data_IF_324702837780
#
_entry.id   IF_324702837780
#
_cell.length_a   1.000
_cell.length_b   1.000
_cell.length_c   1.000
_cell.angle_alpha   90.00
_cell.angle_beta   90.00
_cell.angle_gamma   90.00
#
_symmetry.space_group_name_H-M   'P 1'
#
loop_
_entity.id
_entity.type
_entity.pdbx_description
1 polymer ?
#
# COMPACT_ATOMS: atom_id res chain seq x y z
N UNK A 1 16.66 34.73 31.33
CA UNK A 1 18.09 35.64 31.54
C UNK A 1 18.88 34.54 31.49
N UNK A 2 19.58 35.30 30.33
CA UNK A 2 20.86 33.88 29.43
C UNK A 2 21.69 33.46 30.33
N UNK A 3 21.79 32.29 30.41
CA UNK A 3 23.51 31.97 30.57
C UNK A 3 23.96 31.07 29.86
N UNK A 4 25.07 31.92 29.18
CA UNK A 4 26.28 31.30 28.59
C UNK A 4 26.96 30.84 29.60
N UNK A 5 27.95 29.49 29.34
CA UNK A 5 28.95 29.13 29.86
C UNK A 5 29.43 28.27 29.03
N UNK A 6 30.60 28.41 28.32
CA UNK A 6 31.55 28.28 28.11
C UNK A 6 32.38 26.92 28.68
N UNK A 7 32.40 25.73 28.52
CA UNK A 7 33.28 24.74 29.35
C UNK A 7 34.43 23.96 28.30
N UNK A 8 35.27 24.10 28.33
CA UNK A 8 36.14 23.34 27.45
C UNK A 8 36.67 22.28 27.87
N UNK A 9 36.79 20.65 27.16
CA UNK A 9 37.54 19.93 27.45
C UNK A 9 37.03 19.24 28.55
N UNK A 10 36.38 17.29 28.44
CA UNK A 10 36.75 16.60 28.87
C UNK A 10 36.52 15.51 28.08
N UNK A 11 36.82 14.15 28.19
CA UNK A 11 37.12 12.93 27.08
C UNK A 11 36.32 12.39 26.73
N UNK A 12 36.81 11.84 25.57
CA UNK A 12 35.65 10.37 24.54
C UNK A 12 35.82 9.12 25.66
N UNK A 13 34.35 9.37 26.21
CA UNK A 13 33.75 8.24 27.00
C UNK A 13 32.64 8.16 26.35
N UNK A 14 32.49 7.36 25.61
CA UNK A 14 30.98 6.86 24.88
C UNK A 14 29.79 6.96 26.15
N UNK A 15 28.64 7.72 26.09
CA UNK A 15 27.72 7.45 26.55
C UNK A 15 26.63 6.72 25.97
N UNK A 16 26.68 5.25 26.21
CA UNK A 16 25.59 4.26 26.24
C UNK A 16 24.64 5.08 26.66
N UNK A 17 23.54 5.95 26.00
CA UNK A 17 22.23 5.84 26.28
C UNK A 17 21.08 4.54 26.61
N UNK A 18 21.60 3.93 27.55
CA UNK A 18 20.44 2.78 27.33
C UNK A 18 18.84 3.48 27.71
N UNK A 19 18.37 2.71 26.31
CA UNK A 19 17.13 3.17 26.37
C UNK A 19 16.19 2.51 27.76
N UNK A 20 15.56 3.31 28.21
CA UNK A 20 14.58 3.17 29.69
C UNK A 20 13.66 1.94 28.82
N UNK A 21 14.14 0.76 29.19
CA UNK A 21 12.39 -0.37 29.30
C UNK A 21 11.44 0.07 28.69
N UNK A 22 10.67 0.04 27.75
CA UNK A 22 9.06 1.03 27.22
C UNK A 22 8.03 0.85 28.91
N UNK A 23 7.86 1.87 28.82
CA UNK A 23 6.47 1.88 29.79
C UNK A 23 5.66 0.70 29.49
N UNK A 24 4.90 -0.52 29.87
CA UNK A 24 4.12 -0.27 29.52
C UNK A 24 2.71 0.16 28.49
N UNK A 25 2.71 0.14 26.89
CA UNK A 25 1.99 0.90 26.79
C UNK A 25 0.58 0.80 27.37
N UNK A 26 -0.83 1.13 27.22
CA UNK A 26 -1.57 0.97 27.87
C UNK A 26 -3.02 0.48 26.73
N UNK A 27 -2.36 -0.15 26.03
CA UNK A 27 -2.69 -1.10 24.68
C UNK A 27 -2.77 -2.12 24.44
N UNK A 28 -4.35 -2.61 24.73
CA UNK A 28 -4.58 -4.14 25.05
C UNK A 28 -4.70 -4.94 23.89
N UNK A 29 -5.43 -4.03 23.14
CA UNK A 29 -6.32 -4.55 21.93
C UNK A 29 -5.44 -3.31 20.33
N UNK A 30 -5.32 -4.29 19.52
CA UNK A 30 -4.96 -3.27 18.04
C UNK A 30 -5.72 -4.18 17.34
N UNK A 31 -6.43 -3.51 16.22
CA UNK A 31 -7.31 -3.70 15.05
C UNK A 31 -6.72 -3.03 14.13
N UNK A 32 -6.31 -3.80 13.30
CA UNK A 32 -5.84 -3.36 12.13
C UNK A 32 -6.84 -3.57 10.57
N UNK A 33 -7.04 -2.47 9.78
CA UNK A 33 -7.81 -2.31 8.89
C UNK A 33 -7.04 -1.86 7.68
N UNK A 34 -7.37 -2.65 6.59
CA UNK A 34 -6.31 -2.73 5.50
C UNK A 34 -7.55 -2.01 4.67
N UNK A 35 -7.21 -0.61 3.64
CA UNK A 35 -7.69 -0.37 2.37
C UNK A 35 -7.04 -1.22 1.22
N UNK A 36 -7.37 -1.04 0.14
CA UNK A 36 -7.25 -1.17 -0.78
C UNK A 36 -6.83 -0.40 -2.03
N UNK A 37 -5.17 -0.91 -2.73
CA UNK A 37 -6.36 0.15 -4.12
C UNK A 37 -5.29 1.77 -4.27
N UNK A 38 -5.19 2.26 -3.25
CA UNK A 38 -5.48 3.84 -3.09
C UNK A 38 -4.05 4.06 -2.35
N UNK A 39 -3.21 5.04 -3.28
CA UNK A 39 -2.33 5.73 -2.55
C UNK A 39 -2.48 7.00 -1.81
N UNK A 40 -0.96 7.43 -0.66
CA UNK A 40 -1.38 8.38 -0.19
C UNK A 40 -1.82 9.42 -0.94
N UNK A 41 -1.30 10.03 -1.39
CA UNK A 41 -1.46 11.38 -2.66
C UNK A 41 -2.96 11.68 -2.99
N UNK A 42 -3.91 10.03 -3.79
CA UNK A 42 -5.00 9.70 -3.84
C UNK A 42 -6.01 10.38 -2.82
N UNK A 43 -5.76 9.70 -1.30
CA UNK A 43 -6.72 10.22 -0.50
C UNK A 43 -6.58 11.35 0.38
N UNK A 44 -5.34 11.90 0.74
CA UNK A 44 -4.81 12.67 1.30
C UNK A 44 -3.82 13.84 0.71
N UNK A 45 -3.28 13.82 -0.65
CA UNK A 45 -2.74 14.19 -1.73
C UNK A 45 -3.00 15.85 -1.18
N UNK A 46 -3.83 16.31 -0.73
CA UNK A 46 -4.61 17.43 -0.47
C UNK A 46 -4.84 17.43 0.77
N UNK A 47 -4.47 17.14 1.41
CA UNK A 47 -5.23 16.73 2.79
C UNK A 47 -3.73 18.16 3.86
N UNK A 48 -4.93 19.04 4.46
CA UNK A 48 -3.87 20.37 5.42
C UNK A 48 -2.66 19.51 5.85
N UNK A 49 -1.53 20.33 5.77
CA UNK A 49 -0.67 19.86 6.65
C UNK A 49 0.41 18.65 6.12
N UNK A 50 0.07 17.82 5.11
CA UNK A 50 0.31 16.65 4.66
C UNK A 50 1.74 17.06 3.29
N UNK A 51 2.66 16.60 3.26
CA UNK A 51 3.93 16.49 2.43
C UNK A 51 2.83 16.99 0.99
N UNK A 52 2.19 15.95 0.69
CA UNK A 52 0.80 15.73 -0.45
C UNK A 52 1.32 16.05 -2.00
N UNK A 53 0.22 16.41 -2.82
CA UNK A 53 0.60 16.43 -4.64
C UNK A 53 1.50 18.06 -4.16
N UNK A 54 2.80 18.06 -4.79
CA UNK A 54 3.22 19.63 -5.16
C UNK A 54 2.64 20.13 -6.48
N UNK A 55 2.35 21.35 -5.73
CA UNK A 55 1.97 22.48 -6.49
C UNK A 55 2.64 22.51 -8.06
N UNK A 56 1.45 22.32 -8.36
CA UNK A 56 2.20 23.22 -10.59
C UNK A 56 2.16 21.54 -10.49
N UNK A 57 1.71 20.76 -10.17
CA UNK A 57 2.42 18.78 -10.95
C UNK A 57 2.02 18.95 -12.21
N UNK A 58 2.69 18.07 -13.31
CA UNK A 58 2.25 17.66 -14.64
C UNK A 58 3.28 17.05 -15.16
N UNK A 59 2.41 15.99 -15.41
CA UNK A 59 3.26 14.61 -15.97
C UNK A 59 2.61 14.61 -17.42
N UNK A 60 3.86 13.99 -18.17
CA UNK A 60 3.71 13.37 -19.58
C UNK A 60 3.18 12.24 -20.02
N UNK A 61 2.59 11.71 -20.93
CA UNK A 61 2.07 11.10 -21.40
C UNK A 61 2.78 10.08 -21.74
N UNK A 62 3.67 10.08 -22.31
CA UNK A 62 4.70 9.24 -22.15
C UNK A 62 6.68 9.73 -21.94
N UNK A 63 7.51 8.99 -21.61
CA UNK A 63 8.98 9.67 -21.24
C UNK A 63 9.07 10.88 -22.68
N UNK A 64 9.87 12.11 -21.81
CA UNK A 64 10.21 12.88 -23.01
C UNK A 64 8.91 13.80 -23.40
N UNK A 65 7.78 13.57 -22.84
CA UNK A 65 6.85 13.85 -24.03
C UNK A 65 6.17 15.40 -22.91
N UNK A 66 5.52 16.20 -23.58
CA UNK A 66 4.64 17.04 -23.10
C UNK A 66 4.37 16.93 -21.70
N UNK A 67 4.53 17.78 -20.90
CA UNK A 67 3.64 17.80 -19.35
C UNK A 67 2.38 18.34 -19.51
N UNK A 68 1.52 17.56 -19.76
CA UNK A 68 -0.21 17.64 -20.36
C UNK A 68 -0.93 16.79 -18.91
N UNK A 69 -0.71 15.97 -18.27
CA UNK A 69 -1.28 15.22 -17.01
C UNK A 69 -1.23 16.06 -15.51
N UNK A 70 -2.49 16.83 -15.70
CA UNK A 70 -2.47 17.65 -14.52
C UNK A 70 -2.94 16.76 -13.12
N UNK A 71 -2.80 16.47 -11.90
CA UNK A 71 -3.82 16.00 -10.74
C UNK A 71 -5.20 16.91 -11.05
N UNK A 72 -6.54 16.19 -10.75
CA UNK A 72 -7.83 16.85 -10.55
C UNK A 72 -8.20 15.72 -9.82
N UNK A 73 -9.48 16.42 -8.74
CA UNK A 73 -9.97 15.93 -8.10
C UNK A 73 -11.18 15.01 -9.44
N UNK A 74 -11.34 13.85 -8.76
CA UNK A 74 -12.15 12.78 -8.93
C UNK A 74 -14.00 13.33 -9.09
N UNK A 75 -14.41 13.06 -9.76
CA UNK A 75 -15.89 13.70 -9.41
C UNK A 75 -16.59 12.15 -9.59
N UNK A 76 -16.79 11.68 -8.31
CA UNK A 76 -17.47 10.30 -8.11
C UNK A 76 -16.69 9.40 -7.19
N UNK A 77 -17.45 8.29 -6.71
CA UNK A 77 -16.66 7.67 -6.04
C UNK A 77 -15.58 6.57 -6.80
N UNK A 78 -15.77 6.16 -8.01
CA UNK A 78 -15.21 5.26 -8.57
C UNK A 78 -14.60 5.56 -9.49
N UNK A 79 -13.09 5.06 -9.71
CA UNK A 79 -12.17 5.09 -10.69
C UNK A 79 -12.89 4.11 -11.91
N UNK A 80 -12.98 4.71 -13.21
CA UNK A 80 -13.72 3.84 -14.24
C UNK A 80 -12.70 2.32 -14.75
N UNK A 81 -11.42 2.12 -14.20
CA UNK A 81 -11.06 0.77 -14.41
C UNK A 81 -9.99 0.98 -13.49
N UNK A 82 -9.58 -0.54 -13.16
CA UNK A 82 -8.52 -0.90 -11.67
C UNK A 82 -7.02 -0.15 -12.69
N UNK A 83 -6.18 0.70 -11.86
CA UNK A 83 -5.24 1.07 -12.49
C UNK A 83 -4.13 0.13 -12.14
N UNK A 84 -3.18 0.45 -13.15
CA UNK A 84 -1.73 -0.66 -12.72
C UNK A 84 -1.34 -0.89 -11.91
N UNK A 85 -0.98 -2.08 -10.96
CA UNK A 85 -0.31 -1.69 -9.51
C UNK A 85 0.11 -2.89 -9.28
N UNK A 86 0.99 -3.38 -10.36
CA UNK A 86 1.88 -4.73 -10.30
C UNK A 86 3.25 -4.31 -9.76
N UNK A 87 3.90 -5.33 -9.20
CA UNK A 87 5.62 -4.54 -9.57
C UNK A 87 6.24 -4.18 -10.39
N UNK A 88 6.02 -4.04 -11.70
CA UNK A 88 6.09 -3.56 -12.87
C UNK A 88 5.80 -2.38 -13.20
N UNK A 89 4.47 -2.44 -12.82
CA UNK A 89 3.75 -0.88 -12.73
C UNK A 89 4.52 0.21 -11.80
N UNK A 90 4.53 -0.66 -10.61
CA UNK A 90 4.91 0.43 -9.44
C UNK A 90 6.60 0.60 -9.47
N UNK A 91 7.53 -0.18 -10.52
CA UNK A 91 8.85 0.37 -11.06
C UNK A 91 8.95 1.21 -12.14
N UNK A 92 8.16 1.21 -12.71
CA UNK A 92 7.86 2.43 -14.03
C UNK A 92 7.76 3.50 -13.63
N UNK A 93 6.56 2.95 -12.62
CA UNK A 93 5.85 4.88 -12.12
C UNK A 93 7.13 5.64 -10.93
N UNK A 94 7.45 4.55 -10.20
CA UNK A 94 9.14 5.42 -9.69
C UNK A 94 9.83 5.80 -10.79
N UNK A 95 10.25 5.49 -12.19
CA UNK A 95 11.27 6.08 -12.92
C UNK A 95 12.49 6.53 -12.09
N UNK A 96 13.00 5.33 -11.11
CA UNK A 96 14.58 5.16 -10.63
C UNK A 96 14.66 6.82 -9.57
N UNK A 97 13.31 7.16 -9.29
CA UNK A 97 12.80 8.24 -8.49
C UNK A 97 12.89 9.78 -9.19
N UNK A 98 12.38 9.81 -10.13
CA UNK A 98 12.13 10.57 -11.26
C UNK A 98 10.35 10.90 -10.89
N UNK A 99 9.67 10.01 -10.61
CA UNK A 99 8.56 9.76 -10.43
C UNK A 99 7.31 10.45 -11.01
N UNK A 100 7.43 10.66 -12.48
CA UNK A 100 7.42 11.03 -13.82
C UNK A 100 6.19 9.37 -14.50
N UNK A 101 6.66 8.71 -14.07
CA UNK A 101 6.07 7.44 -15.10
C UNK A 101 4.28 6.96 -14.47
N UNK A 102 3.97 7.74 -13.98
CA UNK A 102 2.44 6.98 -13.29
C UNK A 102 1.76 6.99 -14.84
N UNK A 103 1.38 8.14 -15.95
CA UNK A 103 0.47 7.79 -16.93
C UNK A 103 1.32 6.79 -17.32
N UNK A 104 2.31 6.57 -17.94
CA UNK A 104 2.41 5.31 -18.68
C UNK A 104 2.62 3.85 -18.20
N UNK A 105 2.81 4.27 -16.76
CA UNK A 105 2.76 2.99 -15.68
C UNK A 105 1.39 1.95 -15.99
N UNK A 106 0.20 3.36 -16.18
CA UNK A 106 -1.24 3.16 -15.54
C UNK A 106 -1.74 2.05 -16.19
N UNK A 107 -1.24 1.45 -17.36
CA UNK A 107 -1.61 0.23 -18.18
C UNK A 107 -1.03 -0.75 -19.06
N UNK A 108 -0.85 -1.81 -18.97
CA UNK A 108 -0.18 -3.32 -18.87
C UNK A 108 0.28 -2.96 -20.19
N UNK A 109 0.20 -2.52 -21.19
CA UNK A 109 0.74 -1.82 -22.51
C UNK A 109 2.18 -1.25 -22.07
N UNK A 110 1.93 0.12 -21.10
CA UNK A 110 2.93 0.93 -21.49
C UNK A 110 4.00 0.29 -19.93
N UNK A 111 3.21 -0.48 -19.16
CA UNK A 111 3.86 -1.18 -18.15
C UNK A 111 5.42 -2.30 -18.66
N UNK A 112 4.83 -2.89 -19.82
CA UNK A 112 5.69 -3.87 -20.49
C UNK A 112 6.67 -3.14 -21.43
N UNK A 113 6.26 -2.01 -21.98
CA UNK A 113 6.96 -1.39 -22.98
C UNK A 113 8.40 -0.24 -21.92
N UNK A 114 8.12 0.34 -21.36
CA UNK A 114 9.09 1.03 -20.22
C UNK A 114 9.77 0.60 -19.37
N UNK A 115 8.94 -0.80 -18.98
CA UNK A 115 9.55 -1.97 -17.55
C UNK A 115 10.38 -2.96 -18.77
N UNK A 116 10.49 -3.40 -19.83
CA UNK A 116 11.18 -3.93 -20.77
C UNK A 116 12.78 -4.90 -20.25
N UNK A 117 13.36 -3.88 -19.65
CA UNK A 117 14.46 -3.93 -18.62
C UNK A 117 15.01 -4.08 -17.14
N UNK A 118 13.40 -3.97 -16.86
CA UNK A 118 13.20 -3.86 -15.17
C UNK A 118 13.23 -5.56 -14.65
N UNK A 119 13.99 -6.26 -14.21
CA UNK A 119 13.96 -7.91 -13.93
C UNK A 119 12.50 -7.59 -12.35
N UNK A 120 11.80 -8.57 -13.01
CA UNK A 120 10.12 -9.19 -12.63
C UNK A 120 11.31 -10.07 -10.89
N UNK A 121 11.11 -9.79 -9.61
CA UNK A 121 11.08 -10.82 -8.69
C UNK A 121 10.32 -12.23 -9.23
N UNK A 122 10.99 -13.16 -9.04
CA UNK A 122 10.12 -13.96 -9.04
C UNK A 122 9.77 -14.90 -7.69
N UNK A 123 8.61 -15.27 -7.25
CA UNK A 123 8.45 -15.61 -5.72
C UNK A 123 8.97 -16.64 -5.95
N UNK A 124 9.56 -17.01 -4.22
CA UNK A 124 9.93 -18.34 -3.87
C UNK A 124 8.72 -19.22 -3.76
N UNK A 125 8.73 -20.31 -4.48
CA UNK A 125 7.27 -20.97 -4.31
C UNK A 125 7.68 -21.71 -3.13
N UNK A 126 8.68 -22.14 -2.39
CA UNK A 126 9.24 -22.78 -1.23
C UNK A 126 9.17 -21.73 0.32
N UNK A 127 8.97 -20.46 0.10
CA UNK A 127 9.35 -19.46 1.47
C UNK A 127 7.57 -19.30 1.79
N UNK A 128 6.22 -20.05 0.94
CA UNK A 128 4.84 -20.09 1.26
C UNK A 128 4.73 -21.11 1.62
N UNK A 129 4.51 -21.90 2.89
CA UNK A 129 3.66 -23.43 3.54
C UNK A 129 2.22 -22.29 3.51
N UNK A 130 1.46 -22.51 2.60
CA UNK A 130 0.39 -22.43 3.27
C UNK A 130 -0.35 -24.50 4.25
N UNK A 131 -0.24 -24.65 5.54
CA UNK A 131 -0.88 -25.61 6.13
C UNK A 131 -2.26 -25.77 5.85
N UNK A 132 -3.25 -26.62 5.03
CA UNK A 132 -4.33 -26.25 5.30
C UNK A 132 -4.76 -26.73 6.97
N UNK A 133 -5.52 -25.82 7.05
CA UNK A 133 -6.34 -26.01 8.65
C UNK A 133 -7.42 -27.30 8.33
N UNK A 134 -6.93 -28.37 8.38
CA UNK A 134 -7.53 -29.77 8.92
C UNK A 134 -8.28 -30.17 10.40
N UNK A 135 -9.04 -29.22 10.64
CA UNK A 135 -10.03 -28.87 11.53
C UNK A 135 -10.58 -30.06 11.12
N UNK A 136 -11.21 -30.56 11.82
CA UNK A 136 -12.48 -32.29 11.08
C UNK A 136 -13.51 -30.97 11.54
N UNK A 137 -14.29 -30.81 10.40
CA UNK A 137 -15.55 -30.43 10.72
C UNK A 137 -16.51 -30.85 11.81
N UNK A 138 -16.70 -30.22 12.96
CA UNK A 138 -17.48 -30.94 13.64
C UNK A 138 -19.01 -31.03 13.16
N UNK A 139 -19.47 -32.71 13.68
CA UNK A 139 -20.71 -32.73 13.37
C UNK A 139 -21.27 -32.10 14.40
N UNK A 140 -22.52 -31.83 14.02
CA UNK A 140 -23.93 -31.14 14.78
C UNK A 140 -23.82 -31.40 16.30
N UNK A 141 -23.73 -30.95 16.94
CA UNK A 141 -23.75 -30.60 18.92
C UNK A 141 -24.54 -31.65 19.60
N UNK A 142 -24.16 -31.77 20.82
CA UNK A 142 -24.73 -31.19 22.03
C UNK A 142 -23.44 -30.62 22.62
N UNK A 143 -23.75 -29.75 23.80
CA UNK A 143 -23.26 -29.33 25.00
C UNK A 143 -22.11 -29.80 25.62
N UNK A 144 -21.07 -29.30 26.72
CA UNK A 144 -20.24 -29.67 27.62
C UNK A 144 -19.14 -29.99 27.82
N UNK A 145 -18.62 -29.15 28.05
CA UNK A 145 -16.78 -29.84 28.85
C UNK A 145 -15.94 -30.25 28.34
N UNK A 146 -14.61 -29.62 28.26
CA UNK A 146 -13.15 -30.23 28.33
C UNK A 146 -12.88 -30.86 27.86
N UNK A 147 -11.34 -30.60 27.19
CA UNK A 147 -10.15 -30.53 27.43
C UNK A 147 -9.11 -29.98 27.23
N UNK A 148 -8.18 -29.82 28.25
CA UNK A 148 -7.05 -28.86 28.00
C UNK A 148 -6.13 -29.73 27.13
N UNK A 149 -5.07 -28.82 26.73
CA UNK A 149 -3.62 -28.94 26.05
C UNK A 149 -2.93 -27.73 26.56
N UNK A 150 -1.86 -27.51 27.99
CA UNK A 150 -1.16 -26.87 27.79
C UNK A 150 0.15 -26.30 27.09
N UNK A 151 0.15 -25.20 26.59
CA UNK A 151 1.83 -24.49 26.38
C UNK A 151 1.81 -23.57 26.89
N UNK A 152 3.07 -23.43 27.33
CA UNK A 152 4.00 -22.64 28.71
C UNK A 152 3.83 -21.25 27.80
N UNK A 153 3.33 -20.47 27.24
CA UNK A 153 3.64 -18.85 26.69
C UNK A 153 2.53 -18.33 26.76
N UNK A 154 2.28 -16.82 26.95
CA UNK A 154 0.95 -16.25 26.87
C UNK A 154 0.77 -16.05 25.13
N UNK A 155 -0.30 -16.56 25.26
CA UNK A 155 -1.36 -16.55 24.13
C UNK A 155 -1.77 -15.20 23.40
N UNK A 156 -0.69 -15.34 22.63
CA UNK A 156 -1.50 -13.80 21.61
C UNK A 156 -1.72 -14.47 21.00
N UNK A 157 -3.12 -14.73 20.70
CA UNK A 157 -3.63 -15.71 19.75
C UNK A 157 -3.92 -14.98 18.83
N UNK A 158 -3.48 -14.14 17.85
CA UNK A 158 -3.62 -14.05 16.30
C UNK A 158 -5.40 -14.87 15.53
N UNK A 159 -6.23 -14.11 16.39
CA UNK A 159 -7.27 -13.91 15.82
C UNK A 159 -7.34 -13.72 14.40
N UNK A 160 -6.64 -14.80 13.32
CA UNK A 160 -7.20 -14.42 11.97
C UNK A 160 -9.03 -14.85 11.94
N UNK A 161 -9.46 -13.86 11.34
CA UNK A 161 -10.61 -14.40 10.54
C UNK A 161 -10.65 -15.80 9.91
N UNK A 162 -12.13 -16.49 10.45
CA UNK A 162 -12.47 -18.10 9.91
C UNK A 162 -12.51 -18.24 8.86
N UNK A 163 -12.70 -16.88 7.57
CA UNK A 163 -12.00 -16.83 5.94
C UNK A 163 -11.26 -16.14 5.41
N UNK A 164 -9.92 -15.95 6.57
CA UNK A 164 -8.97 -15.15 5.45
C UNK A 164 -9.00 -14.02 5.62
N UNK A 165 -8.14 -13.32 5.40
CA UNK A 165 -7.82 -12.21 4.55
C UNK A 165 -9.44 -12.02 3.51
N UNK A 166 -10.40 -10.99 3.33
CA UNK A 166 -11.37 -11.21 2.60
C UNK A 166 -10.32 -9.82 1.76
N UNK A 167 -10.07 -10.22 0.40
CA UNK A 167 -10.21 -8.93 -0.48
C UNK A 167 -11.31 -9.14 -1.36
N UNK A 168 -11.63 -7.85 -2.08
CA UNK A 168 -12.65 -7.61 -3.28
C UNK A 168 -12.17 -8.59 -4.86
N UNK A 169 -11.10 -9.40 -4.63
CA UNK A 169 -10.74 -10.20 -5.35
C UNK A 169 -10.94 -12.03 -5.24
N UNK A 170 -11.83 -11.82 -4.21
CA UNK A 170 -11.85 -12.89 -3.44
C UNK A 170 -13.17 -13.42 -4.17
N UNK A 171 -13.24 -14.53 -4.82
CA UNK A 171 -14.67 -15.31 -5.66
C UNK A 171 -16.17 -14.80 -4.99
N UNK A 172 -15.99 -15.09 -3.55
CA UNK A 172 -16.97 -14.56 -2.75
C UNK A 172 -17.67 -13.29 -2.71
N UNK A 173 -16.79 -12.27 -3.61
CA UNK A 173 -16.92 -11.01 -3.32
C UNK A 173 -17.44 -10.14 -4.43
N UNK A 174 -17.82 -10.30 -5.74
CA UNK A 174 -17.35 -10.08 -7.12
C UNK A 174 -17.79 -8.60 -7.34
N UNK A 175 -16.90 -7.88 -6.71
CA UNK A 175 -17.02 -6.50 -6.66
C UNK A 175 -15.83 -5.94 -7.50
N UNK A 176 -15.90 -6.02 -8.72
CA UNK A 176 -14.68 -5.65 -9.43
C UNK A 176 -13.92 -6.08 -10.00
N UNK A 177 -13.52 -6.82 -9.56
CA UNK A 177 -12.18 -8.21 -9.55
C UNK A 177 -12.26 -8.96 -10.41
N UNK A 178 -13.95 -9.82 -10.57
CA UNK A 178 -13.77 -10.98 -11.14
C UNK A 178 -13.88 -11.15 -12.51
N UNK A 179 -12.91 -10.08 -13.36
CA UNK A 179 -12.84 -9.73 -14.58
C UNK A 179 -11.25 -9.61 -14.94
N UNK A 180 -10.81 -9.01 -13.95
CA UNK A 180 -9.13 -8.95 -13.98
C UNK A 180 -8.39 -10.19 -13.40
N UNK A 181 -7.24 -10.49 -14.79
CA UNK A 181 -6.63 -11.68 -14.25
C UNK A 181 -5.46 -11.08 -13.56
N UNK A 182 -5.33 -11.45 -11.74
CA UNK A 182 -4.92 -10.97 -10.84
C UNK A 182 -3.43 -11.34 -11.22
N UNK A 183 -2.39 -9.81 -11.75
CA UNK A 183 -1.18 -9.62 -12.39
C UNK A 183 -0.23 -10.57 -11.36
N UNK A 184 -0.86 -11.24 -10.29
CA UNK A 184 -0.13 -12.24 -9.85
C UNK A 184 1.02 -13.37 -10.36
N UNK A 185 2.14 -12.34 -10.45
CA UNK A 185 3.19 -12.58 -11.71
C UNK A 185 2.83 -11.93 -13.01
N UNK A 186 1.90 -11.13 -13.42
CA UNK A 186 1.94 -10.97 -14.98
C UNK A 186 2.41 -11.55 -15.73
N UNK A 187 2.43 -12.56 -16.12
CA UNK A 187 2.75 -13.05 -17.48
C UNK A 187 3.30 -11.67 -18.55
N UNK A 188 5.16 -11.66 -18.43
CA UNK A 188 5.58 -10.89 -19.77
C UNK A 188 5.23 -10.72 -20.63
N UNK A 189 3.88 -9.42 -21.11
CA UNK A 189 3.10 -9.11 -22.02
C UNK A 189 4.55 -8.79 -23.24
N UNK A 190 4.49 -9.59 -24.13
CA UNK A 190 5.42 -9.01 -25.17
C UNK A 190 5.56 -7.52 -25.28
N UNK A 191 6.64 -6.95 -25.30
CA UNK A 191 6.56 -5.48 -25.69
C UNK A 191 6.13 -5.06 -26.72
N UNK A 192 5.03 -4.39 -27.12
CA UNK A 192 4.72 -3.88 -28.08
C UNK A 192 5.65 -3.34 -29.17
N UNK A 193 5.52 -3.30 -30.60
CA UNK A 193 6.30 -3.06 -31.51
C UNK A 193 5.89 -1.61 -31.97
N UNK A 194 6.39 -0.60 -31.08
CA UNK A 194 6.28 1.01 -31.25
C UNK A 194 5.71 1.54 -30.19
N UNK A 195 5.66 2.50 -29.73
CA UNK A 195 5.44 3.05 -28.44
C UNK A 195 3.99 3.28 -28.37
N UNK A 196 3.69 2.30 -27.17
CA UNK A 196 2.27 2.06 -26.61
C UNK A 196 1.05 3.59 -26.50
N UNK A 197 0.55 4.07 -26.95
CA UNK A 197 -0.55 4.66 -27.45
C UNK A 197 -1.81 5.10 -25.89
N UNK A 198 -1.28 6.22 -24.53
CA UNK A 198 -2.19 5.53 -23.39
C UNK A 198 -3.54 5.87 -23.64
N UNK A 199 -4.42 4.52 -23.27
CA UNK A 199 -5.89 4.92 -23.13
C UNK A 199 -6.40 5.76 -22.57
N UNK A 200 -7.71 6.07 -22.72
CA UNK A 200 -8.78 7.21 -22.20
C UNK A 200 -8.50 7.44 -20.76
N UNK A 201 -8.76 6.37 -19.66
CA UNK A 201 -8.54 5.95 -18.33
C UNK A 201 -7.15 6.17 -18.01
N UNK A 202 -6.10 6.40 -18.55
CA UNK A 202 -4.67 6.17 -17.76
C UNK A 202 -4.53 7.79 -17.16
N UNK A 203 -5.12 8.54 -17.24
CA UNK A 203 -5.19 9.41 -16.59
C UNK A 203 -5.57 9.80 -15.30
N UNK A 204 -6.24 8.71 -15.47
CA UNK A 204 -7.11 8.59 -13.88
C UNK A 204 -6.19 8.44 -12.48
N UNK A 205 -4.99 7.86 -12.78
CA UNK A 205 -3.70 7.85 -12.06
C UNK A 205 -3.53 8.92 -11.56
N UNK A 206 -4.10 10.18 -11.96
CA UNK A 206 -3.58 11.87 -11.87
C UNK A 206 -4.68 12.19 -10.77
N UNK A 207 -5.86 10.85 -10.42
CA UNK A 207 -6.89 11.69 -9.94
C UNK A 207 -6.30 11.53 -8.33
N UNK A 208 -6.95 12.39 -7.86
CA UNK A 208 -7.59 12.79 -5.99
C UNK A 208 -8.69 12.57 -5.77
N UNK A 209 -8.61 12.54 -4.40
CA UNK A 209 -9.91 12.51 -3.66
C UNK A 209 -9.91 13.59 -2.30
N UNK A 210 -11.02 14.05 -1.77
CA UNK A 210 -10.80 14.98 -1.04
C UNK A 210 -11.77 14.82 0.85
N UNK A 211 -12.02 15.82 1.22
CA UNK A 211 -12.69 15.64 2.43
C UNK A 211 -14.30 15.37 2.27
N UNK A 212 -14.50 16.14 0.66
CA UNK A 212 -16.12 16.10 0.21
C UNK A 212 -16.00 14.99 -0.37
N UNK A 213 -15.56 13.86 -0.96
CA UNK A 213 -15.82 12.60 -1.07
C UNK A 213 -15.26 11.85 -0.28
N UNK A 214 -14.24 11.79 1.00
CA UNK A 214 -13.91 10.89 1.75
C UNK A 214 -14.28 11.63 2.85
N UNK A 215 -15.55 11.81 3.65
CA UNK A 215 -15.22 12.30 4.79
C UNK A 215 -15.57 12.25 5.98
N UNK A 216 -15.45 10.68 5.84
CA UNK A 216 -15.32 9.32 7.31
C UNK A 216 -13.74 9.42 7.42
N UNK A 217 -12.91 9.12 6.34
CA UNK A 217 -11.35 9.20 6.32
C UNK A 217 -10.69 10.73 6.90
N UNK A 218 -10.68 11.66 6.59
CA UNK A 218 -10.39 12.71 6.80
C UNK A 218 -10.90 13.58 8.01
N UNK A 219 -12.20 12.64 8.34
CA UNK A 219 -12.36 13.21 9.73
C UNK A 219 -11.78 12.20 10.90
N UNK A 220 -11.54 10.90 10.41
CA UNK A 220 -10.60 10.19 11.44
C UNK A 220 -9.26 10.83 11.30
N UNK A 221 -8.47 11.52 10.08
CA UNK A 221 -7.17 12.07 10.11
C UNK A 221 -6.99 13.24 10.76
N UNK A 222 -8.15 14.19 11.25
CA UNK A 222 -8.14 15.45 11.81
C UNK A 222 -8.27 15.20 13.76
N UNK A 223 -8.96 13.91 13.91
CA UNK A 223 -8.97 13.29 15.30
C UNK A 223 -7.84 12.43 15.85
N UNK A 224 -7.36 11.63 14.66
CA UNK A 224 -6.35 10.78 14.93
C UNK A 224 -4.98 10.68 13.98
N UNK A 225 -3.84 10.44 14.77
CA UNK A 225 -2.69 10.47 13.76
C UNK A 225 -2.61 9.70 12.56
N UNK A 226 -2.29 10.54 11.25
CA UNK A 226 -2.19 10.57 10.25
C UNK A 226 -0.50 10.50 9.77
N UNK A 227 -0.14 9.22 9.33
CA UNK A 227 1.15 8.95 9.30
C UNK A 227 1.48 9.32 7.37
N UNK A 228 2.20 10.31 7.00
CA UNK A 228 2.46 10.66 5.49
C UNK A 228 3.99 10.00 5.11
N UNK A 229 4.37 9.19 5.83
CA UNK A 229 5.57 8.56 5.65
C UNK A 229 6.00 7.13 5.94
N UNK A 230 4.78 6.65 5.44
CA UNK A 230 4.40 5.00 5.41
C UNK A 230 4.12 4.56 4.27
N UNK A 231 5.36 3.61 4.17
CA UNK A 231 5.38 2.58 2.38
C UNK A 231 5.17 1.19 3.13
N UNK A 232 4.75 0.88 1.75
CA UNK A 232 4.90 -0.73 1.57
C UNK A 232 6.04 -1.19 1.89
N UNK A 233 6.41 -2.23 1.99
CA UNK A 233 7.41 -3.11 2.36
C UNK A 233 7.99 -3.54 0.61
N UNK A 234 7.14 -3.86 0.00
CA UNK A 234 7.58 -3.88 -1.69
C UNK A 234 6.94 -3.38 -2.52
N UNK A 235 6.64 -3.22 -3.77
CA UNK A 235 6.08 -2.97 -4.63
C UNK A 235 5.40 -3.68 -5.38
N UNK A 236 4.20 -3.33 -5.42
CA UNK A 236 3.19 -4.26 -5.84
C UNK A 236 2.09 -4.25 -4.75
#
# INVERSE_FOLDING_TARGET
MIILASVTGLPLGGFFAFAQAASSLPISHFIFIIQENHSFDNYFGTYPGANGIPPGTRLAAHPGGPLTEAPFLLKGHNVPHDLGHSFLSAAVAYDKGAMDGFVWAAYPAGSAYYGKAIPVPTPNPQLVRIVPNTSPTPASAPSSASNVRKSAAPETQERLSPNGFADDEDAEYPGTGANDPDPGIAPVVASPTGSPTPPPWAKYTMSYVNGGTIPNYWKYAQKFTLLDNFFSALRG
#
